data_IF_993283293703
#
_entry.id   IF_993283293703
#
_cell.length_a   1.000
_cell.length_b   1.000
_cell.length_c   1.000
_cell.angle_alpha   90.00
_cell.angle_beta   90.00
_cell.angle_gamma   90.00
#
_symmetry.space_group_name_H-M   'P 1'
#
loop_
_entity.id
_entity.type
_entity.pdbx_description
1 polymer ?
#
# COMPACT_ATOMS: atom_id res chain seq x y z
N UNK A 1 -13.55 23.26 6.12
CA UNK A 1 -13.85 22.60 5.39
C UNK A 1 -13.65 22.08 3.96
N UNK A 2 -12.45 23.22 3.89
CA UNK A 2 -11.68 22.80 2.46
C UNK A 2 -10.45 22.19 2.91
N UNK A 3 -10.21 22.08 4.22
CA UNK A 3 -8.77 21.32 4.27
C UNK A 3 -8.95 19.94 4.27
N UNK A 4 -10.35 19.71 5.06
CA UNK A 4 -10.56 17.69 4.66
C UNK A 4 -10.78 17.54 3.42
N UNK A 5 -11.35 18.43 2.13
CA UNK A 5 -12.01 17.82 1.17
C UNK A 5 -10.53 17.64 0.47
N UNK A 6 -9.30 18.61 0.74
CA UNK A 6 -7.84 17.90 -0.20
C UNK A 6 -7.84 16.88 0.27
N UNK A 7 -7.68 16.83 1.62
CA UNK A 7 -7.38 15.46 2.37
C UNK A 7 -7.56 14.51 1.72
N UNK A 8 -8.96 14.42 1.67
CA UNK A 8 -9.36 13.03 1.09
C UNK A 8 -9.60 13.35 -0.11
N UNK A 9 -9.41 13.90 -1.20
CA UNK A 9 -8.81 13.94 -2.39
C UNK A 9 -7.26 13.31 -2.99
N UNK A 10 -6.84 13.78 -1.55
CA UNK A 10 -5.28 13.59 -1.55
C UNK A 10 -4.97 11.82 -1.81
N UNK A 11 -6.11 11.50 -0.25
CA UNK A 11 -6.06 10.16 0.19
C UNK A 11 -7.11 9.20 -1.18
N UNK A 12 -7.67 9.73 -2.24
CA UNK A 12 -7.92 9.02 -3.14
C UNK A 12 -6.89 8.80 -4.40
N UNK A 13 -6.20 10.42 -4.22
CA UNK A 13 -5.21 10.01 -5.67
C UNK A 13 -3.94 9.63 -5.23
N UNK A 14 -3.85 9.33 -3.48
CA UNK A 14 -2.65 8.25 -3.82
C UNK A 14 -2.68 7.04 -3.53
N UNK A 15 -3.72 6.46 -3.35
CA UNK A 15 -3.78 4.85 -3.55
C UNK A 15 -5.19 4.26 -4.67
N UNK A 16 -5.15 4.74 -5.17
CA UNK A 16 -6.97 4.52 -6.56
C UNK A 16 -6.88 3.24 -6.50
N UNK A 17 -5.71 2.05 -6.15
CA UNK A 17 -5.95 0.79 -6.71
C UNK A 17 -6.04 -0.04 -4.90
N UNK A 18 -5.63 0.24 -4.49
CA UNK A 18 -6.18 -0.20 -2.57
C UNK A 18 -7.71 0.38 -2.57
N UNK A 19 -8.24 1.40 -2.99
CA UNK A 19 -9.69 2.08 -2.92
C UNK A 19 -10.67 0.95 -3.81
N UNK A 20 -10.10 0.53 -4.81
CA UNK A 20 -10.90 0.11 -5.84
C UNK A 20 -11.28 -1.37 -5.66
N UNK A 21 -9.90 -1.84 -5.05
CA UNK A 21 -10.10 -3.49 -4.52
C UNK A 21 -10.40 -3.42 -3.54
N UNK A 22 -10.85 -2.60 -2.07
CA UNK A 22 -11.50 -2.41 -1.07
C UNK A 22 -13.23 -2.32 -1.36
N UNK A 23 -13.42 -1.43 -2.26
CA UNK A 23 -14.54 -1.11 -2.70
C UNK A 23 -15.19 -2.88 -3.53
N UNK A 24 -14.56 -3.58 -4.62
CA UNK A 24 -15.04 -4.56 -4.77
C UNK A 24 -14.73 -5.93 -3.88
N UNK A 25 -13.94 -6.68 -3.22
CA UNK A 25 -14.28 -6.84 -2.26
C UNK A 25 -15.44 -6.87 -1.41
N UNK A 26 -15.12 -5.42 -0.72
CA UNK A 26 -16.42 -5.33 -0.02
C UNK A 26 -17.85 -5.61 -0.82
N UNK A 27 -18.51 -4.93 -2.02
CA UNK A 27 -18.87 -5.34 -2.50
C UNK A 27 -19.24 -6.49 -2.62
N UNK A 28 -18.56 -7.65 -2.92
CA UNK A 28 -18.63 -8.97 -2.86
C UNK A 28 -18.92 -9.75 -1.76
N UNK A 29 -18.32 -9.36 -0.95
CA UNK A 29 -18.40 -9.32 0.58
C UNK A 29 -19.79 -9.73 1.03
N UNK A 30 -20.27 -8.50 0.76
CA UNK A 30 -22.33 -7.81 1.23
C UNK A 30 -22.75 -9.28 0.11
N UNK A 31 -22.77 -9.38 -1.37
CA UNK A 31 -23.30 -10.40 -2.20
C UNK A 31 -23.31 -11.59 -1.21
N UNK A 32 -22.02 -12.55 -1.17
CA UNK A 32 -21.72 -13.69 -0.24
C UNK A 32 -22.45 -13.33 0.81
N UNK A 33 -22.48 -12.42 1.25
CA UNK A 33 -23.06 -12.59 3.10
C UNK A 33 -24.58 -12.58 2.95
N UNK A 34 -25.36 -11.82 2.04
CA UNK A 34 -26.94 -12.17 1.76
C UNK A 34 -26.71 -13.64 1.59
N UNK A 35 -26.05 -14.45 0.26
CA UNK A 35 -26.10 -15.85 -0.26
C UNK A 35 -25.77 -17.15 1.25
N UNK A 36 -24.86 -16.30 2.08
CA UNK A 36 -24.57 -17.14 3.07
C UNK A 36 -26.22 -17.22 3.85
N UNK A 37 -26.40 -16.01 4.11
CA UNK A 37 -27.53 -16.20 5.55
C UNK A 37 -29.10 -16.24 4.90
N UNK A 38 -29.32 -16.52 3.44
CA UNK A 38 -30.08 -17.38 2.77
C UNK A 38 -30.31 -18.91 3.05
N UNK A 39 -28.83 -19.63 2.26
CA UNK A 39 -28.43 -20.61 2.48
C UNK A 39 -28.69 -21.40 4.17
N UNK A 40 -28.36 -20.78 5.16
CA UNK A 40 -28.35 -20.73 6.39
C UNK A 40 -29.76 -20.85 6.82
N UNK A 41 -30.88 -20.13 6.34
CA UNK A 41 -32.01 -20.45 6.12
C UNK A 41 -33.08 -21.44 5.69
N UNK A 42 -31.99 -22.06 4.79
CA UNK A 42 -32.80 -23.20 4.15
C UNK A 42 -32.31 -24.20 4.53
N UNK A 43 -31.59 -24.37 5.65
CA UNK A 43 -30.87 -25.09 6.60
C UNK A 43 -29.94 -26.51 5.74
N UNK A 44 -29.69 -25.44 4.63
CA UNK A 44 -27.98 -26.15 3.96
C UNK A 44 -26.71 -25.38 4.32
N UNK A 45 -26.79 -26.06 5.99
CA UNK A 45 -25.63 -25.53 6.83
C UNK A 45 -24.09 -26.31 6.15
N UNK A 46 -23.76 -26.68 5.37
CA UNK A 46 -22.49 -27.32 4.63
C UNK A 46 -22.22 -26.28 3.51
N UNK A 47 -22.77 -25.72 2.90
CA UNK A 47 -23.20 -24.88 1.53
C UNK A 47 -22.83 -23.25 2.12
N UNK A 48 -23.39 -23.09 3.49
CA UNK A 48 -23.60 -22.08 4.58
C UNK A 48 -22.42 -21.79 5.41
N UNK A 49 -21.68 -23.10 5.20
CA UNK A 49 -20.61 -22.63 6.45
C UNK A 49 -19.07 -22.77 4.97
N UNK A 50 -19.20 -22.88 4.47
CA UNK A 50 -18.32 -22.50 3.13
C UNK A 50 -18.37 -21.40 2.35
N UNK A 51 -19.79 -20.56 2.20
CA UNK A 51 -19.64 -19.55 1.82
C UNK A 51 -19.47 -18.28 2.89
N UNK A 52 -19.84 -18.75 4.06
CA UNK A 52 -19.09 -17.99 5.19
C UNK A 52 -17.61 -17.70 5.65
N UNK A 53 -17.11 -18.35 5.04
CA UNK A 53 -15.78 -18.87 5.24
C UNK A 53 -14.91 -17.76 4.22
N UNK A 54 -15.67 -18.08 2.68
CA UNK A 54 -15.48 -16.75 1.66
C UNK A 54 -16.08 -15.73 2.01
N UNK A 55 -16.92 -15.30 2.97
CA UNK A 55 -17.77 -13.45 3.08
C UNK A 55 -16.08 -13.21 3.89
N UNK A 56 -15.83 -14.14 4.77
CA UNK A 56 -14.44 -13.56 5.81
C UNK A 56 -13.51 -13.35 5.27
N UNK A 57 -12.93 -14.19 4.08
CA UNK A 57 -11.74 -14.03 2.83
C UNK A 57 -11.99 -12.74 2.64
N UNK A 58 -13.06 -12.47 2.14
CA UNK A 58 -13.36 -11.14 1.01
C UNK A 58 -13.45 -9.98 1.86
N UNK A 59 -13.79 -10.00 2.96
CA UNK A 59 -13.84 -8.86 4.04
C UNK A 59 -12.28 -8.43 4.71
N UNK A 60 -11.99 -9.45 4.59
CA UNK A 60 -10.21 -9.80 5.00
C UNK A 60 -9.61 -8.94 4.52
N UNK A 61 -9.28 -9.47 2.44
CA UNK A 61 -8.93 -8.35 1.81
C UNK A 61 -9.08 -7.30 1.68
N UNK A 62 -10.42 -6.51 1.47
CA UNK A 62 -11.18 -5.79 1.75
C UNK A 62 -10.26 -4.91 2.71
N UNK A 63 -10.32 -5.29 3.77
CA UNK A 63 -9.60 -4.58 5.02
C UNK A 63 -7.92 -4.21 5.14
N UNK A 64 -7.32 -5.19 4.87
CA UNK A 64 -6.02 -5.44 4.15
C UNK A 64 -5.88 -4.33 2.81
N UNK A 65 -6.74 -4.17 1.86
CA UNK A 65 -6.52 -3.04 1.03
C UNK A 65 -6.57 -1.65 1.55
N UNK A 66 -7.44 -1.46 2.55
CA UNK A 66 -7.41 -0.07 3.05
C UNK A 66 -6.55 0.21 4.07
N UNK A 67 -6.12 -1.02 5.08
CA UNK A 67 -4.51 -0.63 5.75
C UNK A 67 -3.40 -0.82 4.89
N UNK A 68 -3.24 -0.79 3.53
CA UNK A 68 -2.45 -0.68 2.44
C UNK A 68 -2.24 1.05 2.28
N UNK A 69 -3.41 1.07 1.54
CA UNK A 69 -3.92 2.84 1.39
C UNK A 69 -3.37 3.58 2.28
N UNK A 70 -3.70 3.12 3.82
CA UNK A 70 -3.44 4.10 5.18
C UNK A 70 -2.02 4.28 5.03
N UNK A 71 -1.50 3.01 4.69
CA UNK A 71 0.33 2.85 4.72
C UNK A 71 0.45 3.86 3.64
N UNK A 72 0.12 4.05 2.58
CA UNK A 72 0.45 4.82 1.52
C UNK A 72 0.58 6.16 1.96
N UNK A 73 -0.31 6.94 2.52
CA UNK A 73 -0.69 7.88 2.87
C UNK A 73 0.13 8.52 3.60
N UNK A 74 0.31 7.71 4.80
CA UNK A 74 1.41 8.06 5.89
C UNK A 74 2.83 7.82 5.40
N UNK A 75 3.60 7.33 4.49
CA UNK A 75 4.51 7.72 3.69
C UNK A 75 4.55 8.89 2.82
N UNK A 76 3.26 8.81 2.20
CA UNK A 76 3.25 9.95 1.17
C UNK A 76 3.36 11.74 2.07
N UNK A 77 2.25 11.79 3.61
CA UNK A 77 2.61 12.85 4.23
C UNK A 77 3.95 13.07 4.68
N UNK A 78 4.56 11.81 5.21
CA UNK A 78 6.03 11.74 5.90
C UNK A 78 7.19 12.41 4.44
N UNK A 79 6.87 11.90 3.14
CA UNK A 79 7.88 12.24 2.21
C UNK A 79 7.63 13.87 1.85
N UNK A 80 6.29 14.20 1.88
CA UNK A 80 5.95 15.95 1.56
C UNK A 80 6.96 16.55 2.82
N UNK A 81 6.63 16.58 3.80
CA UNK A 81 7.42 17.10 4.63
C UNK A 81 8.85 17.16 4.55
N UNK A 82 9.32 15.95 4.43
CA UNK A 82 11.00 16.10 4.19
C UNK A 82 11.42 17.00 2.72
N UNK A 83 10.56 16.66 1.52
CA UNK A 83 10.80 17.73 0.49
C UNK A 83 10.56 19.28 1.09
N UNK A 84 9.52 19.71 1.95
CA UNK A 84 9.54 20.84 2.27
C UNK A 84 10.48 21.75 3.32
N UNK A 85 10.97 20.53 3.84
CA UNK A 85 12.33 21.31 4.70
C UNK A 85 13.77 21.22 4.34
N UNK A 86 14.21 20.14 3.25
CA UNK A 86 15.38 20.03 3.11
C UNK A 86 15.46 20.15 1.40
N UNK A 87 14.71 20.49 0.55
CA UNK A 87 14.30 20.72 -0.71
C UNK A 87 14.34 19.12 -1.59
N UNK A 88 14.87 18.97 -2.69
CA UNK A 88 14.73 17.37 -3.24
C UNK A 88 16.25 16.87 -2.88
N UNK A 89 16.39 16.13 -1.93
CA UNK A 89 17.72 15.54 -2.04
C UNK A 89 17.56 13.94 -2.20
N UNK A 90 18.49 13.11 -3.13
CA UNK A 90 18.14 11.87 -3.57
C UNK A 90 18.34 10.54 -2.36
N UNK A 91 18.92 11.38 -1.30
CA UNK A 91 18.76 10.37 0.18
C UNK A 91 17.82 10.42 0.84
N UNK A 92 16.69 11.19 0.34
CA UNK A 92 15.44 10.93 1.12
C UNK A 92 14.52 9.95 0.44
N UNK A 93 15.24 9.64 -1.43
CA UNK A 93 14.48 8.85 -2.37
C UNK A 93 14.59 7.60 -1.85
N UNK A 94 15.93 6.91 -2.03
CA UNK A 94 16.95 6.00 -1.79
C UNK A 94 16.26 5.23 -0.85
N UNK A 95 15.84 5.60 0.00
CA UNK A 95 15.14 4.13 1.10
C UNK A 95 13.46 3.96 -0.09
N UNK A 96 13.29 4.28 -0.14
CA UNK A 96 11.54 4.62 -0.63
C UNK A 96 11.72 3.31 -2.32
N UNK A 97 13.21 3.54 -2.69
CA UNK A 97 12.89 2.33 -3.55
C UNK A 97 12.82 1.10 -3.92
N UNK A 98 12.77 0.57 -2.06
CA UNK A 98 12.43 -0.93 -2.06
C UNK A 98 11.65 -1.43 -2.22
N UNK A 99 10.21 -1.24 -2.65
CA UNK A 99 8.96 -1.36 -2.96
C UNK A 99 8.03 -0.29 -3.73
N UNK A 100 7.12 -0.98 -4.31
CA UNK A 100 6.13 -0.71 -5.17
C UNK A 100 5.33 0.60 -4.90
N UNK A 101 4.12 0.41 -3.66
CA UNK A 101 3.90 1.16 -2.63
C UNK A 101 4.58 1.94 -2.47
N UNK A 102 5.74 2.08 -1.73
CA UNK A 102 7.05 3.33 -1.48
C UNK A 102 6.81 4.23 -2.60
N UNK A 103 7.53 3.41 -4.06
CA UNK A 103 7.73 3.95 -5.51
C UNK A 103 6.47 5.03 -5.48
N UNK A 104 5.42 4.50 -5.85
CA UNK A 104 4.50 5.37 -5.84
C UNK A 104 4.09 6.27 -5.14
N UNK A 105 4.07 6.32 -4.09
CA UNK A 105 3.84 7.52 -2.40
C UNK A 105 4.91 8.47 -2.74
N UNK A 106 6.43 8.50 -2.88
CA UNK A 106 7.10 8.71 -3.36
C UNK A 106 7.44 10.01 -4.60
N UNK A 107 6.68 9.18 -5.67
CA UNK A 107 5.96 10.44 -7.04
C UNK A 107 5.30 10.89 -6.47
N UNK A 108 4.01 10.76 -6.11
CA UNK A 108 3.10 11.39 -5.89
C UNK A 108 3.35 12.50 -4.82
N UNK A 109 4.19 12.56 -3.82
CA UNK A 109 4.71 13.11 -3.08
C UNK A 109 5.50 14.43 -3.63
N UNK A 110 6.38 14.07 -4.93
CA UNK A 110 7.52 14.50 -5.69
C UNK A 110 6.14 15.71 -6.57
N UNK A 111 5.58 15.28 -6.83
CA UNK A 111 4.73 15.65 -7.59
C UNK A 111 4.07 17.08 -7.14
N UNK A 112 3.31 17.04 -6.03
CA UNK A 112 2.89 17.78 -5.49
C UNK A 112 3.51 18.51 -4.74
N UNK A 113 4.94 18.75 -4.67
CA UNK A 113 5.98 19.42 -4.18
C UNK A 113 6.96 19.92 -5.41
N UNK A 114 6.87 19.79 -6.44
CA UNK A 114 7.10 20.36 -8.22
C UNK A 114 8.27 19.90 -8.67
N UNK A 115 8.74 18.41 -8.24
CA UNK A 115 10.14 17.67 -8.09
C UNK A 115 9.97 16.34 -9.55
N UNK A 116 8.98 16.66 -10.30
CA UNK A 116 8.15 15.32 -11.31
C UNK A 116 9.19 15.55 -11.90
N UNK A 117 9.94 16.18 -12.54
CA UNK A 117 11.01 15.20 -13.34
C UNK A 117 11.97 14.70 -12.85
N UNK A 118 12.19 15.28 -11.46
CA UNK A 118 13.54 15.13 -10.83
C UNK A 118 13.35 13.34 -10.25
N UNK A 119 12.38 13.12 -9.84
CA UNK A 119 11.98 11.65 -9.69
C UNK A 119 11.72 10.55 -10.46
N UNK A 120 11.55 11.32 -11.50
CA UNK A 120 11.06 10.67 -13.12
C UNK A 120 12.34 9.79 -13.16
N UNK A 121 13.36 10.84 -13.29
CA UNK A 121 14.86 10.88 -14.06
C UNK A 121 16.06 9.80 -12.72
N UNK A 122 15.58 10.21 -11.11
CA UNK A 122 15.78 9.20 -10.73
C UNK A 122 15.29 7.79 -10.48
N UNK A 123 14.56 7.53 -10.98
CA UNK A 123 14.06 5.99 -10.63
C UNK A 123 14.28 5.19 -12.17
N UNK A 124 13.85 6.09 -13.08
CA UNK A 124 14.48 5.81 -14.65
C UNK A 124 16.22 5.52 -14.34
N UNK A 125 16.87 6.34 -14.02
CA UNK A 125 18.22 6.23 -13.49
C UNK A 125 18.81 5.31 -12.82
N UNK A 126 17.64 4.82 -12.10
CA UNK A 126 18.02 3.63 -10.98
C UNK A 126 17.28 2.45 -11.75
N UNK A 127 16.97 2.38 -13.53
CA UNK A 127 16.64 1.09 -13.82
C UNK A 127 15.30 0.59 -13.53
N UNK A 128 14.46 1.52 -13.00
CA UNK A 128 12.75 1.61 -12.51
C UNK A 128 11.97 1.51 -13.69
N UNK A 129 11.26 0.81 -14.17
CA UNK A 129 10.48 0.78 -15.08
C UNK A 129 9.26 0.71 -14.48
N UNK A 130 7.86 1.04 -15.06
CA UNK A 130 6.59 0.60 -14.92
C UNK A 130 5.66 -0.16 -14.28
N UNK A 131 6.47 -1.05 -15.27
CA UNK A 131 6.16 -3.11 -15.35
C UNK A 131 6.85 -4.02 -13.77
N UNK A 132 8.21 -2.91 -13.15
CA UNK A 132 9.14 -3.39 -12.48
C UNK A 132 7.97 -3.20 -10.86
N UNK A 133 7.29 -4.56 -10.64
CA UNK A 133 6.13 -4.69 -9.82
C UNK A 133 7.31 -5.57 -8.47
N UNK A 134 8.28 -6.64 -8.67
CA UNK A 134 9.10 -7.24 -8.18
C UNK A 134 9.83 -6.36 -7.57
N UNK A 135 10.07 -6.50 -5.65
CA UNK A 135 11.02 -5.76 -5.53
C UNK A 135 13.07 -6.26 -5.77
N UNK A 136 13.74 -5.23 -6.00
CA UNK A 136 14.96 -6.16 -6.81
C UNK A 136 15.68 -6.67 -5.14
N UNK A 137 15.50 -6.89 -4.54
CA UNK A 137 15.93 -7.66 -3.47
C UNK A 137 15.54 -9.07 -3.73
N UNK A 138 14.30 -9.01 -4.60
CA UNK A 138 13.16 -10.27 -4.95
C UNK A 138 14.02 -11.14 -6.32
N UNK A 139 14.36 -10.14 -7.27
CA UNK A 139 15.24 -10.24 -8.72
C UNK A 139 16.46 -10.61 -8.52
N UNK A 140 17.56 -10.26 -7.07
CA UNK A 140 18.79 -10.32 -7.15
C UNK A 140 18.59 -12.21 -6.52
N UNK A 141 17.65 -12.17 -5.52
CA UNK A 141 17.41 -14.07 -4.97
C UNK A 141 15.96 -14.21 -4.78
N UNK A 142 15.85 -15.00 -5.79
CA UNK A 142 14.06 -15.70 -5.28
C UNK A 142 13.79 -16.06 -4.25
N UNK A 143 14.85 -16.51 -3.42
CA UNK A 143 14.76 -17.43 -2.30
C UNK A 143 14.63 -16.49 -1.37
N UNK A 144 15.18 -14.70 -1.48
CA UNK A 144 15.20 -13.98 -0.51
C UNK A 144 13.64 -13.58 0.40
N UNK A 145 12.42 -13.83 -0.50
CA UNK A 145 11.09 -13.90 0.09
C UNK A 145 10.97 -15.03 1.07
N UNK A 146 11.58 -15.64 1.37
CA UNK A 146 10.82 -16.92 2.31
C UNK A 146 12.37 -16.58 3.64
N UNK A 147 13.11 -15.77 3.40
CA UNK A 147 14.24 -15.41 4.40
C UNK A 147 13.31 -14.71 5.62
N UNK A 148 13.62 -14.88 6.48
CA UNK A 148 13.74 -14.10 8.26
C UNK A 148 13.77 -12.44 8.02
N UNK A 149 14.65 -12.43 7.47
CA UNK A 149 15.03 -11.45 6.94
C UNK A 149 14.29 -10.11 5.86
N UNK A 150 13.70 -10.99 5.34
CA UNK A 150 12.78 -9.88 4.19
C UNK A 150 11.46 -9.67 4.60
N UNK A 151 10.96 -10.38 5.70
CA UNK A 151 10.08 -10.18 7.28
C UNK A 151 10.78 -9.09 7.71
N UNK A 152 11.88 -9.41 8.62
CA UNK A 152 12.10 -7.59 9.31
C UNK A 152 12.22 -6.52 8.69
N UNK A 153 12.73 -6.85 7.36
CA UNK A 153 12.46 -5.16 6.84
C UNK A 153 11.61 -4.81 6.36
N UNK A 154 10.51 -5.72 5.91
CA UNK A 154 9.39 -5.48 5.22
C UNK A 154 7.98 -4.90 6.17
N UNK A 155 8.37 -5.48 7.03
CA UNK A 155 6.92 -5.87 8.31
C UNK A 155 7.48 -5.27 9.80
N UNK A 156 8.89 -5.17 9.84
CA UNK A 156 9.54 -4.42 11.52
C UNK A 156 10.25 -3.22 10.84
N UNK A 157 9.80 -1.95 10.85
CA UNK A 157 10.13 -0.80 11.46
C UNK A 157 11.51 -1.00 12.42
N UNK A 158 12.90 -1.00 12.00
CA UNK A 158 14.12 -0.98 12.78
C UNK A 158 13.86 0.06 13.55
N UNK A 159 13.12 0.01 14.98
CA UNK A 159 13.25 1.12 16.45
C UNK A 159 14.94 1.63 15.66
N UNK A 160 14.87 2.72 15.54
CA UNK A 160 16.27 3.36 15.55
C UNK A 160 16.74 3.78 16.77
N UNK A 161 17.71 2.89 17.67
CA UNK A 161 18.24 3.14 19.12
C UNK A 161 19.06 4.30 18.74
N UNK A 162 18.53 6.05 18.13
CA UNK A 162 18.73 7.21 18.26
C UNK A 162 18.34 7.89 19.16
N UNK A 163 18.33 7.53 20.58
CA UNK A 163 18.03 8.56 21.58
C UNK A 163 19.02 7.66 23.07
N UNK A 164 20.52 7.68 22.42
CA UNK A 164 21.31 8.03 23.50
C UNK A 164 22.60 8.56 23.23
N UNK A 165 23.02 9.79 22.79
CA UNK A 165 24.23 10.04 23.29
C UNK A 165 23.88 11.65 23.27
#
# INVERSE_FOLDING_TARGET
MKKRLNDVATYIQVAPFPHTSAVVFGASGIMLLWVTMRQWQCRHYARSMTSGCMTATCFGIALFAEADARSRLHEYRHIKRMFFRFGWEERIIAPLSASRCQRDSAKIAAIHAGYEQQIQDYFFGQGYRWYHIIPDAVLKDPRYIFSHRFFRSSFLVKKDRHHRR
#
